data_IF_311755807655
#
_entry.id   IF_311755807655
#
_cell.length_a   1.000
_cell.length_b   1.000
_cell.length_c   1.000
_cell.angle_alpha   90.00
_cell.angle_beta   90.00
_cell.angle_gamma   90.00
#
_symmetry.space_group_name_H-M   'P 1'
#
loop_
_entity.id
_entity.type
_entity.pdbx_description
1 polymer ?
#
# COMPACT_ATOMS: atom_id res chain seq x y z
N UNK A 1 -1.96 14.45 -10.23
CA UNK A 1 -1.27 14.24 -8.88
C UNK A 1 -0.65 12.72 -8.77
N UNK A 2 0.27 13.00 -7.61
CA UNK A 2 1.05 11.47 -7.26
C UNK A 2 0.56 11.11 -5.90
N UNK A 3 0.78 9.56 -5.39
CA UNK A 3 0.73 9.40 -4.24
C UNK A 3 1.15 8.29 -3.86
N UNK A 4 1.84 8.04 -2.79
CA UNK A 4 2.90 6.85 -2.46
C UNK A 4 1.70 6.28 -1.14
N UNK A 5 1.63 4.78 -1.28
CA UNK A 5 1.41 4.16 -0.31
C UNK A 5 2.35 2.92 -0.31
N UNK A 6 2.68 2.80 0.98
CA UNK A 6 3.83 1.55 1.58
C UNK A 6 3.37 0.75 2.34
N UNK A 7 3.29 -0.28 2.58
CA UNK A 7 3.69 -1.59 3.24
C UNK A 7 4.48 -1.29 4.34
N UNK A 8 4.36 -1.74 5.75
CA UNK A 8 5.62 -1.76 6.93
C UNK A 8 6.75 -3.06 6.77
N UNK A 9 7.66 -3.04 6.20
CA UNK A 9 8.56 -4.75 6.18
C UNK A 9 9.81 -4.06 6.69
N UNK A 10 10.18 -5.46 7.52
CA UNK A 10 11.14 -5.65 8.60
C UNK A 10 12.25 -6.53 7.35
N UNK A 11 13.31 -5.95 7.83
CA UNK A 11 14.67 -6.65 6.81
C UNK A 11 14.63 -6.25 5.33
N UNK A 12 14.20 -4.93 5.19
CA UNK A 12 14.65 -4.19 3.96
C UNK A 12 16.06 -4.94 3.12
N UNK A 13 16.18 -5.56 2.26
CA UNK A 13 17.57 -5.99 1.50
C UNK A 13 17.90 -7.54 2.05
N UNK A 14 17.15 -7.94 3.20
CA UNK A 14 17.98 -9.07 3.39
C UNK A 14 16.73 -10.45 2.54
N UNK A 15 17.73 -11.54 2.45
CA UNK A 15 17.10 -12.14 1.52
C UNK A 15 16.04 -13.29 2.46
N UNK A 16 15.72 -12.36 3.38
CA UNK A 16 14.62 -13.28 4.21
C UNK A 16 14.06 -11.86 4.89
N UNK A 17 12.91 -10.95 3.94
CA UNK A 17 12.12 -9.71 4.46
C UNK A 17 10.99 -10.34 5.10
N UNK A 18 10.18 -9.59 5.93
CA UNK A 18 9.16 -9.72 6.56
C UNK A 18 7.67 -8.79 6.85
N UNK A 19 6.98 -8.94 6.25
CA UNK A 19 5.60 -8.20 6.21
C UNK A 19 4.19 -8.71 6.61
N UNK A 20 3.59 -8.10 7.00
CA UNK A 20 2.23 -8.14 7.23
C UNK A 20 1.28 -8.48 6.31
N UNK A 21 0.59 -9.81 6.66
CA UNK A 21 -0.29 -9.88 5.15
C UNK A 21 -1.72 -8.95 5.36
N UNK A 22 -2.12 -9.01 6.73
CA UNK A 22 -3.04 -8.08 7.36
C UNK A 22 -2.97 -6.56 6.33
N UNK A 23 -1.66 -6.02 6.41
CA UNK A 23 -1.07 -4.60 6.23
C UNK A 23 -0.99 -4.82 4.80
N UNK A 24 -0.87 -6.03 3.98
CA UNK A 24 -0.98 -5.94 2.74
C UNK A 24 -2.19 -5.94 1.96
N UNK A 25 -3.47 -6.86 2.52
CA UNK A 25 -4.58 -6.95 2.22
C UNK A 25 -5.25 -5.29 2.28
N UNK A 26 -4.79 -4.77 3.60
CA UNK A 26 -5.67 -3.04 4.00
C UNK A 26 -5.17 -2.13 2.69
N UNK A 27 -3.81 -2.45 2.77
CA UNK A 27 -3.50 -1.69 1.68
C UNK A 27 -3.73 -1.60 0.13
N UNK A 28 -3.58 -2.86 0.09
CA UNK A 28 -4.85 -3.11 -1.26
C UNK A 28 -5.96 -2.59 -1.58
N UNK A 29 -6.87 -2.99 -0.69
CA UNK A 29 -8.41 -2.00 -0.22
C UNK A 29 -7.91 -0.46 -0.42
N UNK A 30 -7.44 -0.19 0.27
CA UNK A 30 -7.39 1.45 0.11
C UNK A 30 -6.94 2.07 -1.43
N UNK A 31 -6.05 1.65 -1.84
CA UNK A 31 -5.47 1.78 -3.59
C UNK A 31 -6.52 1.71 -4.51
N UNK A 32 -7.21 0.65 -4.04
CA UNK A 32 -8.41 0.40 -5.27
C UNK A 32 -9.73 1.77 -4.99
N UNK A 33 -9.88 1.85 -3.52
CA UNK A 33 -11.19 2.91 -3.41
C UNK A 33 -10.23 4.50 -3.38
N UNK A 34 -9.14 4.76 -3.23
CA UNK A 34 -8.36 5.89 -4.01
C UNK A 34 -8.66 5.99 -5.47
N UNK A 35 -8.44 5.27 -5.81
CA UNK A 35 -8.91 5.37 -7.57
C UNK A 35 -10.24 5.38 -7.86
N UNK A 36 -11.00 4.66 -7.05
CA UNK A 36 -12.07 5.21 -7.74
C UNK A 36 -12.72 6.48 -7.26
N UNK A 37 -12.53 7.06 -6.06
CA UNK A 37 -12.90 8.23 -5.20
C UNK A 37 -12.15 9.58 -6.06
N UNK A 38 -10.65 9.07 -6.80
CA UNK A 38 -9.70 10.26 -7.18
C UNK A 38 -10.81 11.41 -8.18
N UNK A 39 -10.74 10.70 -9.21
CA UNK A 39 -12.00 11.93 -10.42
C UNK A 39 -12.68 12.51 -9.64
N UNK A 40 -12.93 12.53 -8.44
CA UNK A 40 -14.30 13.19 -7.87
C UNK A 40 -13.63 14.28 -7.45
N UNK A 41 -12.25 14.90 -6.79
CA UNK A 41 -11.47 15.55 -6.26
C UNK A 41 -10.50 16.56 -6.72
N UNK A 42 -9.76 15.80 -8.21
CA UNK A 42 -8.94 16.15 -9.10
C UNK A 42 -9.43 16.02 -10.42
#
# INVERSE_FOLDING_TARGET
>A
PSGVVSIPARYIHSPVEVISLGDLDKGAELIARAVETAGVYF
#
